data_IF_085695701849
#
_entry.id   IF_085695701849
#
_cell.length_a   1.000
_cell.length_b   1.000
_cell.length_c   1.000
_cell.angle_alpha   90.00
_cell.angle_beta   90.00
_cell.angle_gamma   90.00
#
_symmetry.space_group_name_H-M   'P 1'
#
loop_
_entity.id
_entity.type
_entity.pdbx_description
1 polymer ?
#
# COMPACT_ATOMS: atom_id res chain seq x y z
N UNK A 1 -33.89 -13.15 41.96
CA UNK A 1 -32.30 -12.59 41.84
C UNK A 1 -32.24 -13.05 40.54
N UNK A 2 -32.86 -11.97 39.20
CA UNK A 2 -32.86 -12.20 38.39
C UNK A 2 -31.40 -11.53 37.68
N UNK A 3 -30.46 -11.92 37.18
CA UNK A 3 -29.13 -11.76 36.62
C UNK A 3 -29.47 -11.11 35.35
N UNK A 4 -29.60 -9.65 34.93
CA UNK A 4 -30.11 -8.71 33.85
C UNK A 4 -28.57 -9.15 32.96
N UNK A 5 -28.37 -9.80 31.82
CA UNK A 5 -27.24 -9.89 31.18
C UNK A 5 -27.81 -8.82 30.38
N UNK A 6 -26.55 -7.42 30.31
CA UNK A 6 -26.35 -6.72 29.67
C UNK A 6 -26.01 -7.14 28.21
N UNK A 7 -27.52 -6.81 27.45
CA UNK A 7 -27.03 -7.33 25.96
C UNK A 7 -26.32 -6.21 25.20
N UNK A 8 -24.95 -6.19 24.90
CA UNK A 8 -24.14 -5.35 24.48
C UNK A 8 -24.30 -5.59 22.90
N UNK A 9 -24.77 -4.80 22.26
CA UNK A 9 -25.23 -4.86 20.77
C UNK A 9 -23.67 -4.96 20.22
N UNK A 10 -23.71 -5.58 19.30
CA UNK A 10 -21.91 -5.67 19.04
C UNK A 10 -22.04 -4.61 17.96
N UNK A 11 -23.07 -3.42 17.30
CA UNK A 11 -23.16 -2.37 16.22
C UNK A 11 -22.51 -1.21 17.29
N UNK A 12 -22.96 -1.38 19.07
CA UNK A 12 -22.50 -0.46 19.46
C UNK A 12 -20.98 -0.21 20.08
N UNK A 13 -20.57 -1.55 19.74
CA UNK A 13 -18.69 -1.42 20.15
C UNK A 13 -18.40 -0.81 18.51
N UNK A 14 -18.07 0.79 18.66
CA UNK A 14 -17.35 1.37 18.34
C UNK A 14 -15.79 1.50 18.71
N UNK A 15 -15.58 0.12 17.12
CA UNK A 15 -13.65 0.15 17.56
C UNK A 15 -13.45 1.21 17.44
N UNK A 16 -12.70 1.55 18.71
CA UNK A 16 -11.81 3.33 18.88
C UNK A 16 -10.47 2.60 18.00
N UNK A 17 -10.30 3.39 16.82
CA UNK A 17 -9.03 3.55 16.39
C UNK A 17 -8.27 2.99 17.67
N UNK A 18 -7.06 2.82 17.55
CA UNK A 18 -6.61 2.44 19.43
C UNK A 18 -5.96 3.79 19.31
N UNK A 19 -6.00 4.36 18.76
CA UNK A 19 -5.15 5.98 18.82
C UNK A 19 -5.77 7.42 18.29
N UNK A 20 -6.96 7.13 18.28
CA UNK A 20 -7.70 8.34 17.51
C UNK A 20 -9.14 7.83 16.90
N UNK A 21 -8.87 8.81 15.97
CA UNK A 21 -10.11 8.48 15.29
C UNK A 21 -11.26 7.25 14.65
N UNK A 22 -12.20 6.82 14.09
CA UNK A 22 -12.73 5.82 14.06
C UNK A 22 -11.83 4.92 12.43
N UNK A 23 -11.20 4.09 12.56
CA UNK A 23 -10.81 3.28 11.54
C UNK A 23 -11.56 3.72 10.16
N UNK A 24 -10.77 3.72 9.11
CA UNK A 24 -9.36 3.91 8.91
C UNK A 24 -8.69 5.12 9.41
N UNK A 25 -9.12 5.95 9.67
CA UNK A 25 -8.38 7.29 9.80
C UNK A 25 -7.28 7.56 10.64
N UNK A 26 -6.16 8.62 9.79
CA UNK A 26 -4.96 8.50 11.13
C UNK A 26 -5.75 9.89 12.22
N UNK A 27 -6.38 10.97 11.41
CA UNK A 27 -6.97 12.07 11.98
C UNK A 27 -8.30 12.01 11.66
N UNK A 28 -9.31 13.13 12.88
CA UNK A 28 -10.60 12.94 12.81
C UNK A 28 -10.65 14.08 11.16
N UNK A 29 -11.33 13.59 10.33
CA UNK A 29 -11.92 14.23 9.45
C UNK A 29 -11.96 16.19 8.97
N UNK A 30 -11.37 16.58 8.42
CA UNK A 30 -10.43 18.20 8.58
C UNK A 30 -11.99 18.45 7.35
N UNK A 31 -12.75 19.39 8.49
CA UNK A 31 -14.01 19.99 7.13
C UNK A 31 -13.58 21.56 7.51
N UNK A 32 -13.21 21.89 6.20
CA UNK A 32 -13.20 23.53 5.07
C UNK A 32 -14.55 23.38 4.37
N UNK A 33 -14.53 24.92 4.74
CA UNK A 33 -15.88 25.67 4.01
C UNK A 33 -14.95 27.25 2.84
N UNK A 34 -15.38 26.96 2.29
CA UNK A 34 -14.37 27.55 0.83
C UNK A 34 -16.01 28.39 0.07
N UNK A 35 -15.81 29.65 0.56
CA UNK A 35 -17.12 29.99 -0.12
C UNK A 35 -18.25 29.28 0.13
N UNK A 36 -18.61 29.29 -0.93
CA UNK A 36 -20.22 28.10 -0.78
C UNK A 36 -19.76 26.83 -1.11
N UNK A 37 -18.43 26.33 -1.35
CA UNK A 37 -18.16 24.78 -1.03
C UNK A 37 -17.57 24.63 0.16
N UNK A 38 -18.31 23.01 0.69
CA UNK A 38 -17.61 22.30 1.44
C UNK A 38 -16.54 21.45 1.23
N UNK A 39 -15.43 21.56 1.87
CA UNK A 39 -14.02 20.50 1.52
C UNK A 39 -14.44 19.44 3.13
N UNK A 40 -13.83 18.22 2.63
CA UNK A 40 -13.53 17.47 3.61
C UNK A 40 -12.23 16.53 3.24
N UNK A 41 -11.30 16.90 4.24
CA UNK A 41 -10.48 15.76 4.40
C UNK A 41 -10.05 14.59 5.22
N UNK A 42 -9.70 13.79 4.09
CA UNK A 42 -9.62 12.45 5.23
C UNK A 42 -8.19 11.72 5.08
N UNK A 43 -7.70 11.60 6.44
CA UNK A 43 -6.36 10.42 5.85
C UNK A 43 -6.73 8.90 6.61
N UNK A 44 -6.27 8.50 5.57
CA UNK A 44 -6.27 6.80 6.51
C UNK A 44 -4.79 6.26 6.07
N UNK A 45 -4.69 5.47 6.96
CA UNK A 45 -3.18 4.61 6.91
C UNK A 45 -3.66 3.37 6.04
N UNK A 46 -2.68 3.31 5.02
CA UNK A 46 -2.71 2.38 3.74
C UNK A 46 -2.01 0.91 4.51
N UNK A 47 -1.30 1.15 5.68
CA UNK A 47 -0.14 0.09 6.35
C UNK A 47 -1.36 -1.03 7.16
N UNK A 48 -2.36 -0.03 7.71
CA UNK A 48 -3.62 -0.73 8.24
C UNK A 48 -4.32 -1.49 7.50
N UNK A 49 -3.96 -1.97 6.22
CA UNK A 49 -4.81 -2.60 5.64
C UNK A 49 -4.30 -3.92 4.78
N UNK A 50 -5.07 -5.11 4.06
CA UNK A 50 -4.43 -6.21 4.26
C UNK A 50 -4.12 -5.75 2.19
N UNK A 51 -2.33 -6.30 2.07
CA UNK A 51 -1.84 -5.88 0.91
C UNK A 51 -2.02 -7.26 -0.41
N UNK A 52 -2.55 -6.89 -1.22
CA UNK A 52 -3.08 -7.55 -2.51
C UNK A 52 -2.02 -7.88 -3.19
N UNK A 53 -0.30 -7.13 -2.79
CA UNK A 53 0.73 -7.37 -3.56
C UNK A 53 1.31 -8.50 -2.97
N UNK A 54 0.96 -9.25 -1.98
CA UNK A 54 1.26 -10.83 -1.21
C UNK A 54 0.69 -11.73 -2.24
N UNK A 55 -0.44 -11.69 -3.03
CA UNK A 55 -1.21 -12.67 -3.69
C UNK A 55 -0.07 -12.79 -4.88
N UNK A 56 0.67 -11.48 -5.67
CA UNK A 56 1.06 -11.17 -6.56
C UNK A 56 2.60 -11.24 -7.07
N UNK A 57 3.27 -12.55 -5.74
CA UNK A 57 4.47 -12.30 -5.33
C UNK A 57 5.25 -13.24 -6.27
N UNK A 58 6.50 -12.95 -6.90
CA UNK A 58 7.52 -14.25 -7.33
C UNK A 58 7.94 -15.57 -7.08
N UNK A 59 7.75 -15.49 -5.73
CA UNK A 59 7.77 -16.69 -4.64
C UNK A 59 7.09 -17.62 -4.78
N UNK A 60 6.85 -19.22 -5.44
CA UNK A 60 5.93 -20.18 -5.22
C UNK A 60 5.54 -20.68 -3.83
N UNK A 61 6.34 -20.63 -2.68
CA UNK A 61 6.26 -20.62 -2.02
C UNK A 61 5.24 -19.89 -0.60
N UNK A 62 5.43 -18.59 -0.98
CA UNK A 62 4.85 -17.39 -0.80
C UNK A 62 3.57 -17.14 -1.47
N UNK A 63 3.51 -17.98 -2.45
CA UNK A 63 2.34 -17.35 -2.93
C UNK A 63 0.98 -18.43 -2.25
N UNK A 64 1.65 -19.94 -2.36
CA UNK A 64 0.53 -20.85 -1.43
C UNK A 64 0.33 -20.08 -0.10
N UNK A 65 1.13 -19.39 0.75
CA UNK A 65 0.72 -18.56 1.63
C UNK A 65 0.06 -17.33 1.89
N UNK A 66 0.51 -16.66 0.92
CA UNK A 66 -0.16 -15.47 0.60
C UNK A 66 -1.98 -15.74 0.11
N UNK A 67 -2.33 -17.08 -0.60
CA UNK A 67 -3.45 -17.18 -1.34
C UNK A 67 -4.05 -17.84 0.14
N UNK A 68 -3.82 -18.85 0.76
CA UNK A 68 -4.14 -19.07 2.17
C UNK A 68 -4.69 -17.59 3.36
N UNK A 69 -3.54 -17.10 3.03
CA UNK A 69 -4.09 -15.33 3.98
C UNK A 69 -5.24 -15.30 3.35
N UNK A 70 -5.00 -14.71 2.05
CA UNK A 70 -6.10 -13.76 1.57
C UNK A 70 -7.58 -14.64 1.38
N UNK A 71 -7.88 -16.40 1.35
CA UNK A 71 -8.61 -16.54 1.21
C UNK A 71 -9.32 -16.07 2.70
N UNK A 72 -8.38 -16.27 4.25
CA UNK A 72 -8.92 -16.25 5.44
C UNK A 72 -9.69 -14.71 5.56
N UNK A 73 -8.90 -13.75 4.28
CA UNK A 73 -9.73 -12.21 4.69
C UNK A 73 -11.14 -12.41 4.52
N UNK A 74 -11.12 -12.90 2.89
CA UNK A 74 -12.24 -12.96 2.36
C UNK A 74 -13.11 -14.03 2.70
N UNK A 75 -12.93 -14.64 3.85
CA UNK A 75 -13.81 -15.74 4.84
C UNK A 75 -14.11 -14.91 5.72
N UNK A 76 -13.29 -13.97 6.30
CA UNK A 76 -13.62 -12.99 7.67
C UNK A 76 -14.49 -11.97 6.62
N UNK A 77 -14.46 -11.44 5.36
CA UNK A 77 -15.57 -10.47 4.83
C UNK A 77 -16.60 -11.21 4.06
N UNK A 78 -17.00 -12.28 4.27
CA UNK A 78 -17.86 -13.32 3.84
C UNK A 78 -17.94 -13.29 2.16
N UNK A 79 -16.93 -13.13 1.46
CA UNK A 79 -17.00 -13.49 0.21
C UNK A 79 -17.38 -14.94 -0.21
N UNK A 80 -18.38 -14.82 -0.83
CA UNK A 80 -18.57 -16.51 -1.59
C UNK A 80 -17.33 -17.35 -2.06
N UNK A 81 -17.08 -17.82 -2.35
CA UNK A 81 -16.36 -18.96 -3.34
C UNK A 81 -16.02 -18.56 -4.64
N UNK A 82 -17.11 -18.01 -5.06
CA UNK A 82 -16.96 -17.76 -6.57
C UNK A 82 -16.70 -16.19 -6.49
N UNK A 83 -16.97 -15.20 -5.51
CA UNK A 83 -15.83 -14.01 -5.60
C UNK A 83 -14.94 -13.88 -4.94
N UNK A 84 -14.06 -15.19 -4.30
CA UNK A 84 -12.96 -15.25 -3.86
C UNK A 84 -11.95 -15.83 -5.16
N UNK A 85 -12.53 -16.58 -5.93
CA UNK A 85 -11.85 -17.19 -7.27
C UNK A 85 -11.94 -16.02 -8.39
N UNK A 86 -12.94 -15.26 -8.23
CA UNK A 86 -12.97 -13.89 -9.46
C UNK A 86 -11.99 -13.04 -8.92
N UNK A 87 -11.74 -12.91 -7.66
CA UNK A 87 -10.69 -12.05 -7.45
C UNK A 87 -9.04 -12.26 -7.42
N UNK A 88 -8.90 -13.78 -7.17
CA UNK A 88 -7.98 -14.68 -7.43
C UNK A 88 -7.28 -14.75 -8.91
N UNK A 89 -8.07 -14.49 -9.49
CA UNK A 89 -8.24 -14.45 -11.26
C UNK A 89 -7.87 -13.73 -11.78
N UNK A 90 -8.29 -12.39 -11.27
CA UNK A 90 -8.51 -11.15 -11.60
C UNK A 90 -6.68 -10.49 -10.90
N UNK A 91 -6.25 -11.38 -10.03
CA UNK A 91 -4.72 -11.50 -9.34
C UNK A 91 -3.66 -12.15 -10.54
N UNK A 92 -3.97 -13.35 -11.04
CA UNK A 92 -3.34 -14.11 -11.84
C UNK A 92 -3.18 -13.05 -12.93
N UNK A 93 -3.95 -12.91 -13.13
CA UNK A 93 -4.37 -11.75 -14.70
C UNK A 93 -3.13 -10.25 -14.73
N UNK A 94 -3.29 -9.54 -13.40
CA UNK A 94 -2.23 -8.52 -12.77
C UNK A 94 -0.50 -9.22 -12.87
N UNK A 95 -0.82 -10.01 -12.44
CA UNK A 95 0.68 -10.71 -12.49
C UNK A 95 1.19 -11.16 -13.28
N UNK A 96 0.12 -11.60 -14.81
CA UNK A 96 1.00 -11.65 -16.03
C UNK A 96 1.20 -10.32 -16.52
N UNK A 97 0.67 -9.34 -15.99
CA UNK A 97 1.56 -7.61 -16.63
C UNK A 97 2.72 -7.43 -15.72
N UNK A 98 3.10 -7.51 -14.34
CA UNK A 98 3.90 -7.32 -14.05
C UNK A 98 4.53 -7.96 -12.35
N UNK A 99 5.57 -8.85 -12.33
CA UNK A 99 5.70 -9.07 -10.88
C UNK A 99 6.24 -8.09 -9.74
N UNK A 100 5.57 -8.83 -8.92
CA UNK A 100 6.02 -7.92 -7.18
C UNK A 100 7.13 -8.26 -6.75
N UNK A 101 7.89 -7.64 -6.12
CA UNK A 101 8.80 -8.50 -4.89
C UNK A 101 8.97 -7.61 -3.84
N UNK A 102 8.70 -8.89 -2.88
CA UNK A 102 8.90 -8.39 -1.35
C UNK A 102 10.02 -7.72 -1.04
N UNK A 103 9.39 -6.50 -0.68
CA UNK A 103 10.87 -4.90 -0.39
C UNK A 103 11.77 -5.12 -1.19
N UNK A 104 11.07 -4.58 -2.63
CA UNK A 104 11.59 -4.47 -3.71
C UNK A 104 12.89 -3.28 -3.86
N UNK A 105 13.98 -4.34 -4.92
CA UNK A 105 15.08 -3.53 -4.99
C UNK A 105 15.03 -2.11 -5.51
N UNK A 106 15.37 -0.98 -6.06
CA UNK A 106 15.72 0.01 -7.10
C UNK A 106 16.01 -0.63 -8.43
N UNK A 107 15.52 -0.67 -9.39
CA UNK A 107 15.73 -1.01 -10.58
C UNK A 107 16.90 -0.30 -11.45
N UNK A 108 17.64 -1.19 -11.52
CA UNK A 108 18.42 -0.42 -13.05
C UNK A 108 17.84 -0.09 -13.62
N UNK A 109 17.91 1.00 -14.89
CA UNK A 109 17.28 1.45 -15.96
C UNK A 109 18.43 1.05 -17.02
N UNK A 110 18.46 -0.26 -17.48
CA UNK A 110 19.63 -0.55 -18.95
C UNK A 110 19.66 0.56 -19.63
N UNK A 111 20.51 1.45 -20.01
CA UNK A 111 20.91 3.00 -20.57
C UNK A 111 20.07 2.63 -22.03
N UNK A 112 19.62 2.96 -22.21
CA UNK A 112 19.02 3.08 -23.44
C UNK A 112 20.16 3.65 -24.61
N UNK A 113 20.76 2.91 -25.45
CA UNK A 113 22.08 3.47 -26.39
C UNK A 113 20.84 4.48 -27.18
N UNK A 114 21.07 5.45 -27.26
CA UNK A 114 21.12 6.59 -28.02
C UNK A 114 21.33 6.48 -29.57
N UNK A 115 20.17 5.96 -30.33
CA UNK A 115 21.16 6.01 -31.88
C UNK A 115 21.20 7.40 -31.84
N UNK A 116 22.11 8.25 -31.57
CA UNK A 116 22.48 9.82 -32.38
C UNK A 116 22.36 9.40 -34.03
N UNK A 117 20.93 10.20 -34.47
CA UNK A 117 21.15 10.03 -36.19
C UNK A 117 22.41 11.46 -36.19
N UNK A 118 23.13 10.63 -37.45
CA UNK A 118 24.29 11.45 -37.78
C UNK A 118 23.48 12.29 -38.85
N UNK A 119 23.61 13.92 -37.99
CA UNK A 119 23.21 15.29 -39.03
C UNK A 119 24.72 15.13 -40.19
N UNK A 120 24.15 14.76 -41.42
CA UNK A 120 24.88 14.98 -42.53
C UNK A 120 24.91 16.79 -42.36
N UNK A 121 26.11 17.14 -42.12
CA UNK A 121 26.13 18.70 -42.69
C UNK A 121 26.36 18.79 -44.28
N UNK A 122 26.12 20.07 -44.81
CA UNK A 122 26.83 20.26 -46.00
C UNK A 122 28.01 20.95 -45.97
N UNK A 123 28.44 20.14 -47.14
CA UNK A 123 29.97 21.23 -47.66
C UNK A 123 29.85 22.32 -48.46
N UNK A 124 30.84 23.14 -47.65
CA UNK A 124 30.47 24.64 -48.13
C UNK A 124 31.95 25.61 -47.92
N UNK A 125 32.92 25.13 -48.68
CA UNK A 125 34.21 25.91 -49.19
C UNK A 125 34.49 26.90 -47.89
N UNK A 126 36.06 26.52 -48.95
CA UNK A 126 37.13 26.87 -48.33
C UNK A 126 37.92 28.27 -48.12
N UNK A 127 38.48 28.80 -47.19
CA UNK A 127 39.05 29.86 -47.00
C UNK A 127 40.19 30.50 -46.37
N UNK A 128 41.10 30.67 -47.12
CA UNK A 128 42.64 30.66 -45.91
C UNK A 128 42.42 31.93 -44.73
N UNK A 129 43.02 31.27 -43.44
CA UNK A 129 43.77 32.44 -42.77
C UNK A 129 44.76 32.20 -42.01
N UNK A 130 45.90 32.10 -42.37
CA UNK A 130 46.97 31.70 -40.81
C UNK A 130 47.10 32.43 -39.71
N UNK A 131 47.23 31.77 -38.83
CA UNK A 131 47.01 31.85 -37.25
C UNK A 131 47.99 31.09 -36.42
N UNK A 132 48.70 31.36 -35.65
CA UNK A 132 49.46 30.51 -34.71
C UNK A 132 48.48 30.65 -33.74
N UNK A 133 48.28 29.46 -32.98
CA UNK A 133 48.05 29.69 -31.87
C UNK A 133 47.93 28.29 -30.45
N UNK A 134 49.40 28.45 -29.88
CA UNK A 134 49.28 27.89 -28.44
C UNK A 134 48.45 26.32 -27.91
N UNK A 135 48.99 25.56 -28.34
CA UNK A 135 48.70 24.35 -27.86
C UNK A 135 48.50 24.28 -26.01
N UNK A 136 47.59 23.79 -25.82
CA UNK A 136 47.19 23.64 -24.07
C UNK A 136 47.05 22.38 -24.11
N UNK A 137 46.89 21.71 -22.95
CA UNK A 137 46.97 20.20 -22.63
C UNK A 137 45.85 19.97 -22.96
N UNK A 138 45.14 19.38 -23.81
CA UNK A 138 43.84 18.77 -23.20
C UNK A 138 43.33 17.96 -22.09
N UNK A 139 42.88 18.40 -21.02
CA UNK A 139 42.15 17.95 -19.65
C UNK A 139 41.76 16.56 -20.65
N UNK A 140 41.90 15.45 -20.65
CA UNK A 140 41.31 14.53 -20.48
C UNK A 140 40.22 14.25 -19.54
N UNK A 141 38.49 14.79 -19.98
CA UNK A 141 37.70 14.84 -19.14
C UNK A 141 37.57 12.79 -19.18
N UNK A 142 37.82 12.29 -17.85
CA UNK A 142 37.61 10.76 -17.14
C UNK A 142 35.90 11.25 -17.90
N UNK A 143 35.29 10.49 -18.68
CA UNK A 143 33.60 10.29 -18.90
C UNK A 143 33.50 9.75 -17.49
N UNK A 144 32.82 10.66 -16.62
CA UNK A 144 32.16 9.82 -15.33
C UNK A 144 31.45 8.81 -16.09
N UNK A 145 31.05 7.47 -15.89
CA UNK A 145 30.23 6.42 -16.03
C UNK A 145 29.20 6.49 -15.78
N UNK A 146 28.01 7.24 -16.59
CA UNK A 146 27.02 7.52 -16.19
C UNK A 146 26.03 6.66 -15.60
N UNK A 147 25.97 6.40 -13.91
CA UNK A 147 25.30 5.22 -13.69
C UNK A 147 23.92 5.23 -14.51
N UNK A 148 23.56 3.83 -14.82
CA UNK A 148 22.37 3.46 -15.58
C UNK A 148 21.47 3.84 -14.49
N UNK A 149 20.59 4.53 -15.60
CA UNK A 149 19.40 5.66 -14.60
C UNK A 149 18.80 4.74 -13.31
N UNK A 150 18.63 4.55 -12.34
CA UNK A 150 17.97 3.81 -12.02
C UNK A 150 16.11 4.19 -11.17
N UNK A 151 15.49 3.24 -11.65
CA UNK A 151 13.90 3.79 -11.41
C UNK A 151 13.72 3.41 -9.94
N UNK A 152 13.60 4.98 -9.18
CA UNK A 152 13.28 4.89 -7.22
C UNK A 152 12.36 3.49 -7.08
N UNK A 153 12.64 3.26 -5.52
CA UNK A 153 11.54 1.49 -5.02
C UNK A 153 10.35 2.40 -5.03
N UNK A 154 10.25 3.12 -4.95
CA UNK A 154 8.66 4.16 -4.89
C UNK A 154 8.34 3.76 -6.71
N UNK A 155 9.04 3.81 -7.66
CA UNK A 155 7.96 3.61 -8.75
C UNK A 155 7.25 2.05 -8.70
N UNK A 156 7.79 1.16 -8.00
CA UNK A 156 7.63 0.37 -8.05
C UNK A 156 5.84 0.07 -7.66
N UNK A 157 5.81 0.48 -6.41
CA UNK A 157 4.31 1.15 -5.90
C UNK A 157 3.56 1.80 -6.31
N UNK A 158 4.10 2.74 -7.36
CA UNK A 158 3.19 3.66 -8.87
C UNK A 158 2.66 2.58 -9.55
N UNK A 159 3.21 1.73 -10.25
CA UNK A 159 2.72 0.76 -11.12
C UNK A 159 2.09 0.02 -10.45
N UNK A 160 2.05 -0.09 -9.24
CA UNK A 160 1.16 -1.41 -8.28
C UNK A 160 -0.55 -0.31 -8.23
N UNK A 161 -0.22 0.76 -7.69
CA UNK A 161 -1.43 1.78 -7.69
C UNK A 161 -2.23 1.74 -9.32
N UNK A 162 -1.82 2.14 -10.42
CA UNK A 162 -1.93 2.03 -11.16
C UNK A 162 -2.78 0.46 -11.62
N UNK A 163 -2.50 -0.60 -11.32
CA UNK A 163 -3.09 -1.56 -12.03
C UNK A 163 -3.77 -1.54 -10.91
N UNK A 164 -4.16 -1.51 -10.24
CA UNK A 164 -5.37 -2.00 -9.00
C UNK A 164 -6.01 -1.26 -8.93
N UNK A 165 -5.81 0.29 -9.78
CA UNK A 165 -7.16 1.37 -9.77
C UNK A 165 -7.66 0.86 -11.37
N UNK A 166 -6.89 0.02 -12.11
CA UNK A 166 -7.37 -0.49 -13.97
C UNK A 166 -8.88 -1.45 -13.89
N UNK A 167 -8.56 -1.65 -14.79
CA UNK A 167 -9.80 -2.00 -15.46
C UNK A 167 -9.99 -3.88 -14.74
N UNK A 168 -8.94 -4.35 -14.60
CA UNK A 168 -8.05 -5.62 -13.84
C UNK A 168 -8.72 -6.02 -13.05
N UNK A 169 -9.29 -4.93 -11.91
CA UNK A 169 -9.16 -5.25 -10.48
C UNK A 169 -11.17 -4.81 -10.73
N UNK A 170 -12.30 -5.19 -10.10
CA UNK A 170 -13.32 -5.76 -10.22
C UNK A 170 -13.94 -4.90 -8.94
N UNK A 171 -13.61 -3.24 -8.54
CA UNK A 171 -13.91 -2.61 -7.16
C UNK A 171 -14.53 -2.34 -7.55
N UNK A 172 -16.01 -3.14 -7.87
CA UNK A 172 -17.19 -2.34 -7.74
C UNK A 172 -17.78 -3.88 -7.25
N UNK A 173 -17.48 -4.84 -7.92
CA UNK A 173 -17.73 -5.40 -6.78
C UNK A 173 -17.13 -5.81 -5.55
N UNK A 174 -15.99 -5.50 -5.05
CA UNK A 174 -15.61 -5.44 -3.70
C UNK A 174 -16.01 -4.59 -2.85
N UNK A 175 -16.54 -3.62 -3.79
CA UNK A 175 -17.17 -2.06 -2.67
C UNK A 175 -18.62 -2.34 -2.28
N UNK A 176 -19.26 -3.68 -2.64
CA UNK A 176 -20.44 -4.35 -2.13
C UNK A 176 -20.31 -5.00 -0.50
N UNK A 177 -21.21 -4.90 0.27
CA UNK A 177 -20.97 -5.15 1.80
C UNK A 177 -21.75 -6.52 1.23
N UNK A 178 -20.58 -7.43 2.03
CA UNK A 178 -21.25 -8.94 1.94
C UNK A 178 -22.67 -9.28 2.62
N UNK A 179 -23.78 -9.92 2.31
CA UNK A 179 -24.82 -10.11 3.43
C UNK A 179 -24.32 -11.08 4.28
N UNK A 180 -23.28 -12.17 4.66
CA UNK A 180 -23.45 -12.85 5.27
C UNK A 180 -22.31 -12.99 6.19
N UNK A 181 -22.51 -12.03 6.79
CA UNK A 181 -20.83 -11.90 7.99
C UNK A 181 -20.96 -11.50 9.03
N UNK A 182 -19.54 -11.65 9.95
CA UNK A 182 -19.41 -10.78 11.30
C UNK A 182 -19.15 -9.83 11.14
N UNK A 183 -19.12 -8.74 10.22
CA UNK A 183 -19.41 -7.05 9.73
C UNK A 183 -20.33 -7.29 8.74
N UNK A 184 -21.63 -7.07 9.69
CA UNK A 184 -22.58 -6.63 8.48
C UNK A 184 -22.67 -5.15 7.44
N UNK A 185 -23.06 -4.97 6.41
CA UNK A 185 -22.67 -3.55 6.06
C UNK A 185 -21.11 -3.25 5.40
N UNK A 186 -20.48 -3.94 5.80
CA UNK A 186 -18.77 -3.46 5.20
C UNK A 186 -18.26 -4.13 3.85
N UNK A 187 -17.62 -3.63 3.22
CA UNK A 187 -17.15 -3.83 1.81
C UNK A 187 -15.82 -4.10 1.74
N UNK A 188 -15.46 -5.31 1.25
CA UNK A 188 -13.66 -5.68 1.43
C UNK A 188 -12.75 -4.89 0.69
N UNK A 189 -13.61 -3.73 -0.17
CA UNK A 189 -12.60 -2.65 -0.52
C UNK A 189 -11.99 -1.67 0.41
N UNK A 190 -12.70 -1.49 1.56
CA UNK A 190 -12.08 -1.04 2.95
C UNK A 190 -10.95 -0.96 3.38
N UNK A 191 -10.90 -2.62 3.26
CA UNK A 191 -9.46 -3.55 4.17
C UNK A 191 -8.77 -3.63 3.37
N UNK A 192 -9.40 -3.79 1.55
CA UNK A 192 -7.69 -3.89 1.12
C UNK A 192 -6.85 -2.68 0.71
N UNK A 193 -4.94 -2.78 0.69
CA UNK A 193 -4.32 -1.92 0.25
C UNK A 193 -4.30 -2.26 -1.37
N UNK A 194 -4.89 -0.82 -1.75
CA UNK A 194 -4.40 -0.75 -3.10
C UNK A 194 -2.96 0.30 -3.63
N UNK A 195 -2.59 0.39 -3.38
CA UNK A 195 -1.53 1.60 -3.73
C UNK A 195 -0.09 1.40 -3.39
N UNK A 196 0.19 -0.14 -3.17
CA UNK A 196 1.16 -1.27 -3.20
C UNK A 196 2.17 -1.06 -1.21
N UNK A 197 1.48 -0.53 -0.19
CA UNK A 197 2.14 -0.77 0.97
C UNK A 197 1.94 -2.76 0.96
N UNK A 198 3.19 -2.75 1.84
CA UNK A 198 3.14 -5.11 1.26
C UNK A 198 2.86 -5.36 2.75
N UNK A 199 3.32 -4.24 4.49
CA UNK A 199 3.28 -4.25 5.09
C UNK A 199 2.24 -4.00 6.14
N UNK A 200 1.43 -4.62 7.02
CA UNK A 200 0.58 -4.85 8.23
C UNK A 200 1.21 -3.90 9.17
N UNK A 201 1.04 -2.57 9.74
CA UNK A 201 0.83 -2.06 10.85
C UNK A 201 0.12 -2.87 12.50
N UNK A 202 0.66 -3.63 13.27
CA UNK A 202 0.34 -4.34 14.05
C UNK A 202 -0.83 -3.23 15.00
N UNK A 203 0.18 -1.77 15.15
CA UNK A 203 -0.77 -0.54 15.93
C UNK A 203 -1.88 -0.12 15.41
N UNK A 204 -2.51 -0.55 14.04
CA UNK A 204 -3.49 0.27 13.49
C UNK A 204 -4.27 -0.88 12.93
N UNK A 205 -3.91 -1.94 12.71
CA UNK A 205 -4.90 -2.93 11.47
C UNK A 205 -5.71 -3.14 12.14
N UNK A 206 -6.95 -3.26 12.02
CA UNK A 206 -8.20 -4.13 12.09
C UNK A 206 -7.92 -5.60 12.69
N UNK A 207 -8.82 -5.76 13.43
CA UNK A 207 -8.44 -7.44 13.78
C UNK A 207 -8.40 -8.79 12.68
N UNK A 208 -9.62 -8.99 11.42
CA UNK A 208 -9.61 -9.39 10.41
C UNK A 208 -8.06 -9.31 9.78
N UNK A 209 -7.46 -8.50 9.52
CA UNK A 209 -6.67 -7.92 8.50
C UNK A 209 -5.38 -8.11 9.14
N UNK A 210 -5.24 -8.13 10.88
CA UNK A 210 -4.35 -8.53 11.10
C UNK A 210 -4.37 -10.11 11.49
N UNK A 211 -5.62 -10.65 11.56
CA UNK A 211 -5.48 -12.45 12.12
C UNK A 211 -4.99 -12.74 10.62
N UNK A 212 -5.59 -12.29 9.52
CA UNK A 212 -5.22 -12.93 8.53
C UNK A 212 -3.47 -12.77 8.09
N UNK A 213 -3.35 -11.65 8.25
CA UNK A 213 -1.96 -11.60 8.23
C UNK A 213 -0.67 -12.29 9.26
N UNK A 214 -1.15 -12.71 10.52
CA UNK A 214 -0.29 -12.99 11.28
C UNK A 214 -0.45 -15.15 10.79
N UNK A 215 -1.51 -15.28 10.28
CA UNK A 215 -1.70 -16.63 9.47
C UNK A 215 -0.06 -17.37 8.72
N UNK A 216 0.28 -15.87 8.32
CA UNK A 216 1.55 -16.54 7.83
C UNK A 216 2.84 -17.10 9.11
N UNK A 217 2.40 -16.91 9.80
CA UNK A 217 3.32 -17.22 10.81
C UNK A 217 3.20 -18.63 11.75
N UNK A 218 1.75 -19.41 11.69
CA UNK A 218 1.20 -20.45 11.67
C UNK A 218 0.76 -20.40 13.24
N UNK A 219 0.28 -21.55 14.30
CA UNK A 219 -0.09 -21.48 15.50
C UNK A 219 -1.70 -20.92 15.71
N UNK A 220 -1.95 -19.97 16.56
CA UNK A 220 -3.29 -19.55 16.80
C UNK A 220 -3.15 -18.26 16.64
N UNK A 221 -3.32 -17.76 15.52
CA UNK A 221 -3.85 -16.29 14.58
C UNK A 221 -4.66 -15.50 15.42
N UNK A 222 -5.88 -16.53 15.57
CA UNK A 222 -7.21 -15.37 16.26
C UNK A 222 -7.19 -14.75 17.43
N UNK A 223 -6.29 -15.91 18.14
CA UNK A 223 -5.87 -15.25 20.05
C UNK A 223 -4.51 -14.32 19.70
N UNK A 224 -3.43 -14.50 18.99
CA UNK A 224 -2.47 -13.55 18.74
C UNK A 224 -3.35 -12.72 18.73
N UNK A 225 -3.78 -12.18 17.62
CA UNK A 225 -4.78 -10.98 16.53
C UNK A 225 -5.36 -10.57 18.09
N UNK A 226 -6.62 -11.11 19.11
CA UNK A 226 -6.85 -10.22 19.72
C UNK A 226 -6.19 -9.90 20.81
N UNK A 227 -5.22 -10.58 21.73
CA UNK A 227 -4.01 -10.31 22.63
C UNK A 227 -3.56 -8.89 22.06
N UNK A 228 -2.70 -9.18 20.87
CA UNK A 228 -2.34 -7.83 20.02
C UNK A 228 -2.94 -6.15 20.45
N UNK A 229 -4.26 -6.77 19.74
CA UNK A 229 -5.21 -5.53 20.08
C UNK A 229 -5.53 -5.31 21.48
N UNK A 230 -5.68 -5.94 21.89
CA UNK A 230 -5.45 -5.77 23.83
C UNK A 230 -4.34 -5.04 24.14
N UNK A 231 -3.24 -5.58 24.06
CA UNK A 231 -1.96 -4.85 24.62
C UNK A 231 -1.81 -3.64 24.22
N UNK A 232 -1.93 -3.26 22.63
CA UNK A 232 -1.84 -2.16 22.08
C UNK A 232 -3.01 -0.60 22.67
N UNK A 233 -3.86 -1.52 23.32
CA UNK A 233 -5.14 -0.58 23.77
C UNK A 233 -4.11 0.32 24.87
N UNK A 234 -3.73 -0.52 25.37
CA UNK A 234 -2.94 0.18 26.48
C UNK A 234 -1.48 0.93 26.25
N UNK A 235 -0.44 0.28 25.70
CA UNK A 235 0.62 1.07 25.05
C UNK A 235 0.81 0.59 23.79
N UNK A 236 1.59 1.56 22.86
CA UNK A 236 1.63 1.08 21.46
C UNK A 236 3.13 0.32 21.15
N UNK A 237 2.97 -1.12 20.35
CA UNK A 237 4.41 -1.55 20.12
C UNK A 237 5.04 -0.67 19.17
N UNK A 238 6.53 -1.45 20.20
CA UNK A 238 7.53 -0.26 19.50
C UNK A 238 8.54 -0.83 18.51
N UNK A 239 8.45 -2.00 18.34
CA UNK A 239 9.05 -3.05 17.47
C UNK A 239 8.73 -4.20 17.63
N UNK A 240 8.98 -4.81 16.20
CA UNK A 240 8.80 -6.50 16.45
C UNK A 240 9.56 -7.56 17.07
N UNK A 241 10.64 -7.05 17.72
CA UNK A 241 11.22 -7.47 18.98
C UNK A 241 10.29 -7.64 20.19
N UNK A 242 9.63 -6.37 20.30
CA UNK A 242 8.84 -6.14 21.81
C UNK A 242 7.80 -6.95 21.40
N UNK A 243 7.15 -7.38 20.10
CA UNK A 243 6.10 -8.00 19.84
C UNK A 243 6.27 -9.50 20.62
N UNK A 244 7.38 -9.82 20.18
CA UNK A 244 8.23 -11.40 20.11
C UNK A 244 8.27 -11.55 21.84
N UNK A 245 8.64 -10.31 22.82
CA UNK A 245 9.35 -10.33 23.91
C UNK A 245 7.93 -10.38 24.75
N UNK A 246 6.73 -9.67 24.16
CA UNK A 246 5.40 -9.53 24.84
C UNK A 246 4.51 -11.07 24.62
N UNK A 247 4.76 -11.49 23.85
CA UNK A 247 4.49 -13.09 23.38
C UNK A 247 5.29 -14.07 23.12
N UNK A 248 5.71 -14.65 23.72
CA UNK A 248 7.04 -15.35 23.65
C UNK A 248 6.69 -16.93 23.51
N UNK A 249 5.02 -17.38 23.70
CA UNK A 249 4.62 -18.58 23.06
C UNK A 249 4.23 -18.63 22.16
N UNK A 250 4.34 -16.95 21.05
CA UNK A 250 3.73 -17.21 20.00
C UNK A 250 4.82 -16.58 19.04
N UNK A 251 6.41 -16.50 19.76
CA UNK A 251 7.63 -15.91 19.69
C UNK A 251 8.13 -16.68 17.78
N UNK A 252 7.85 -17.83 17.48
CA UNK A 252 8.20 -18.54 16.80
C UNK A 252 7.11 -18.32 15.28
N UNK A 253 5.77 -17.91 15.80
CA UNK A 253 4.85 -17.41 14.52
C UNK A 253 4.56 -16.05 14.09
N UNK A 254 5.31 -15.23 15.39
CA UNK A 254 5.81 -13.77 14.91
C UNK A 254 6.61 -13.70 14.44
N UNK A 255 8.57 -14.53 14.73
CA UNK A 255 9.35 -14.35 13.80
C UNK A 255 9.01 -14.42 12.12
N UNK A 256 8.25 -15.88 11.96
CA UNK A 256 7.56 -16.21 10.81
C UNK A 256 6.94 -14.80 10.22
N UNK A 257 6.30 -13.86 10.54
CA UNK A 257 5.43 -13.27 9.90
C UNK A 257 6.04 -12.24 9.57
N UNK A 258 7.28 -12.00 10.07
CA UNK A 258 7.76 -10.63 10.71
C UNK A 258 8.23 -9.39 9.51
N UNK A 259 8.26 -10.66 8.05
CA UNK A 259 8.28 -9.49 6.92
C UNK A 259 7.30 -8.94 6.24
N UNK A 260 6.17 -9.42 7.29
CA UNK A 260 4.67 -9.09 6.74
C UNK A 260 4.36 -7.86 7.56
N UNK A 261 5.06 -7.66 8.80
CA UNK A 261 4.26 -6.73 9.91
C UNK A 261 5.59 -5.31 9.93
N UNK A 262 4.90 -4.44 10.35
CA UNK A 262 5.52 -3.40 10.60
C UNK A 262 5.26 -2.50 12.10
N UNK A 263 5.71 -1.80 12.47
CA UNK A 263 4.87 -1.55 14.13
C UNK A 263 4.82 0.36 13.38
N UNK A 264 5.26 0.81 12.29
CA UNK A 264 5.15 2.12 11.99
C UNK A 264 4.73 2.12 10.50
N UNK A 265 3.69 3.21 9.57
CA UNK A 265 3.00 3.53 8.60
C UNK A 265 3.98 4.73 7.84
N UNK A 266 3.95 4.02 6.45
CA UNK A 266 4.76 5.28 5.49
C UNK A 266 4.08 5.21 4.42
N UNK A 267 2.48 4.38 4.40
CA UNK A 267 1.77 5.08 3.03
C UNK A 267 0.52 5.37 3.63
N UNK A 268 0.38 6.94 3.23
CA UNK A 268 -1.41 7.19 3.39
C UNK A 268 -1.83 7.50 2.27
N UNK A 269 -3.10 7.70 2.90
CA UNK A 269 -4.09 7.94 2.07
C UNK A 269 -4.81 9.07 2.01
N UNK A 270 -4.68 10.07 1.28
CA UNK A 270 -5.11 11.76 1.25
C UNK A 270 -6.21 11.35 0.41
N UNK A 271 -7.48 12.07 1.33
CA UNK A 271 -8.79 11.49 0.16
C UNK A 271 -9.45 13.25 0.64
N UNK A 272 -9.76 14.11 -0.17
CA UNK A 272 -10.11 15.30 -0.43
C UNK A 272 -12.25 15.59 -1.25
N UNK A 273 -12.90 15.33 -0.41
CA UNK A 273 -14.17 15.03 -1.02
C UNK A 273 -14.68 16.74 -1.25
N UNK A 274 -14.85 17.80 -2.30
CA UNK A 274 -15.31 18.56 -2.82
C UNK A 274 -17.21 18.78 -2.99
N UNK A 275 -17.82 19.74 -2.37
CA UNK A 275 -19.26 19.44 -2.98
C UNK A 275 -19.74 21.58 -2.95
N UNK A 276 -20.24 21.67 -4.33
CA UNK A 276 -21.09 22.62 -4.15
C UNK A 276 -22.26 22.72 -4.64
N UNK A 277 -23.50 22.70 -3.83
CA UNK A 277 -24.24 22.91 -4.17
C UNK A 277 -25.18 21.43 -4.75
N UNK A 278 -25.06 20.85 -6.03
CA UNK A 278 -25.38 19.65 -6.46
C UNK A 278 -23.85 18.92 -6.96
N UNK A 279 -23.06 19.33 -7.31
CA UNK A 279 -21.67 19.19 -7.59
C UNK A 279 -20.45 18.49 -6.75
N UNK A 280 -20.07 17.35 -6.59
CA UNK A 280 -19.91 16.60 -5.91
C UNK A 280 -18.26 16.20 -6.80
N UNK A 281 -17.28 16.31 -6.15
CA UNK A 281 -15.67 15.93 -6.63
C UNK A 281 -14.77 15.22 -5.29
N UNK A 282 -13.95 14.33 -6.05
CA UNK A 282 -13.13 14.01 -5.03
C UNK A 282 -11.67 13.76 -5.68
N UNK A 283 -10.83 13.73 -4.86
CA UNK A 283 -9.20 13.82 -5.45
C UNK A 283 -8.54 12.66 -4.20
N UNK A 284 -7.69 11.46 -4.64
CA UNK A 284 -7.41 10.48 -3.38
C UNK A 284 -5.74 10.78 -3.89
N UNK A 285 -4.97 10.96 -3.00
CA UNK A 285 -3.63 11.13 -3.34
C UNK A 285 -3.04 10.41 -2.51
N UNK A 286 -2.01 9.45 -3.17
CA UNK A 286 -1.38 8.35 -2.41
C UNK A 286 0.38 9.26 -2.09
N UNK A 287 0.53 9.02 -0.68
CA UNK A 287 1.38 9.72 -0.05
C UNK A 287 2.35 8.83 0.94
N UNK A 288 3.81 8.43 0.53
CA UNK A 288 5.04 8.07 1.03
C UNK A 288 5.83 8.87 1.87
N UNK A 289 5.57 8.45 3.11
CA UNK A 289 6.67 9.08 4.21
C UNK A 289 7.99 8.21 4.26
N UNK A 290 8.83 8.72 3.99
CA UNK A 290 10.28 8.03 4.40
C UNK A 290 11.01 9.14 5.52
N UNK A 291 10.65 8.60 6.61
CA UNK A 291 11.44 9.47 7.76
C UNK A 291 11.06 10.47 8.00
N UNK A 292 11.40 12.29 7.52
CA UNK A 292 10.79 13.57 7.32
C UNK A 292 10.61 13.86 5.48
N UNK A 293 10.82 13.00 4.97
CA UNK A 293 10.90 12.85 3.81
C UNK A 293 9.84 12.61 2.59
N UNK A 294 8.81 13.78 2.17
CA UNK A 294 7.21 12.98 2.28
C UNK A 294 7.12 13.13 0.27
N UNK A 295 6.58 11.78 -0.24
CA UNK A 295 7.13 11.62 -1.77
C UNK A 295 5.74 11.48 -2.29
N UNK A 296 4.95 12.31 -3.30
CA UNK A 296 3.66 11.84 -3.85
C UNK A 296 3.95 11.17 -4.59
N UNK A 297 2.81 10.08 -4.57
CA UNK A 297 2.76 8.84 -5.27
C UNK A 297 2.38 8.93 -6.95
N UNK A 298 0.91 9.50 -6.60
CA UNK A 298 -0.15 8.71 -7.46
C UNK A 298 -1.15 10.09 -6.77
N UNK A 299 -2.17 10.80 -7.77
CA UNK A 299 -3.44 11.34 -7.84
C UNK A 299 -4.53 10.65 -8.56
N UNK A 300 -5.70 10.38 -8.04
CA UNK A 300 -6.82 9.92 -8.84
C UNK A 300 -7.78 10.64 -9.04
N UNK A 301 -8.40 11.64 -9.79
CA UNK A 301 -9.59 12.32 -10.05
C UNK A 301 -10.78 11.38 -9.86
N UNK A 302 -11.73 12.03 -8.95
CA UNK A 302 -12.99 11.05 -9.08
C UNK A 302 -14.18 12.36 -9.35
N UNK A 303 -14.72 12.38 -10.37
CA UNK A 303 -16.02 13.35 -10.75
C UNK A 303 -17.51 12.25 -10.13
#
# INVERSE_FOLDING_TARGET
SGDTFIEIDPNDIQVPGPYGPPWPYVIEPIELHIGSARAVITIEDENAKMPLAWAITNREAVNKQAEAVLATFCDWMGMSDLEQKMLADQLEEIYKYKTFELNPSPILLQPQRSTAAARTQPAGRITTTRTTARVRPTQQQAQSAQAAPQRPTVAHAADFAKLFHSALLDRQSLARPAGHTALPDESPLKYLALWGSQRVNVNTAPRHVLEAALTFGGGNPAELAENIIRKRQDEPIQSIDELKQAFYGDSIAIERAKDYLTTTSNFFLIRVVGQSGNARVSAVATVIKEDRNVEQLVILYGL
#
